data_IF_464385145782
#
_entry.id   IF_464385145782
#
_cell.length_a   1.000
_cell.length_b   1.000
_cell.length_c   1.000
_cell.angle_alpha   90.00
_cell.angle_beta   90.00
_cell.angle_gamma   90.00
#
_symmetry.space_group_name_H-M   'P 1'
#
loop_
_entity.id
_entity.type
_entity.pdbx_description
1 polymer ?
#
# COMPACT_ATOMS: atom_id res chain seq x y z
N UNK A 1 1.33 19.93 -4.09
CA UNK A 1 1.27 18.34 -3.90
C UNK A 1 2.01 18.09 -2.73
N UNK A 2 0.73 17.80 -1.56
CA UNK A 2 1.08 17.63 0.08
C UNK A 2 2.46 16.87 0.17
N UNK A 3 3.09 17.40 1.11
CA UNK A 3 4.33 16.64 1.50
C UNK A 3 4.43 16.34 2.70
N UNK A 4 3.42 16.01 2.98
CA UNK A 4 3.55 15.68 4.93
C UNK A 4 3.03 14.20 5.23
N UNK A 5 2.52 13.94 6.58
CA UNK A 5 2.29 12.70 7.02
C UNK A 5 0.29 12.87 6.64
N UNK A 6 0.21 11.11 6.34
CA UNK A 6 -1.70 11.23 5.99
C UNK A 6 -2.23 11.87 7.03
N UNK A 7 -3.30 12.30 6.86
CA UNK A 7 -4.63 12.38 8.02
C UNK A 7 -5.13 11.64 8.07
N UNK A 8 -5.90 11.33 8.92
CA UNK A 8 -7.16 9.84 8.90
C UNK A 8 -8.04 10.33 7.92
N UNK A 9 -8.29 11.17 7.39
CA UNK A 9 -9.49 11.61 6.64
C UNK A 9 -8.91 11.43 5.81
N UNK A 10 -7.89 11.80 4.63
CA UNK A 10 -6.96 11.70 4.05
C UNK A 10 -6.78 9.84 3.42
N UNK A 11 -6.65 9.05 4.48
CA UNK A 11 -6.61 8.15 4.46
C UNK A 11 -7.99 7.04 4.47
N UNK A 12 -9.22 7.77 4.58
CA UNK A 12 -10.94 7.39 4.62
C UNK A 12 -10.95 7.36 3.57
N UNK A 13 -10.64 8.49 2.69
CA UNK A 13 -11.29 9.04 1.50
C UNK A 13 -10.12 7.89 0.21
N UNK A 14 -9.05 7.32 0.72
CA UNK A 14 -8.57 6.43 -0.23
C UNK A 14 -9.26 5.18 -0.33
N UNK A 15 -9.79 4.73 1.40
CA UNK A 15 -9.95 3.03 1.49
C UNK A 15 -11.37 3.34 1.06
N UNK A 16 -12.40 4.36 1.22
CA UNK A 16 -13.51 4.38 0.61
C UNK A 16 -13.78 4.02 -1.23
N UNK A 17 -12.74 5.01 -1.54
CA UNK A 17 -12.47 5.01 -3.08
C UNK A 17 -12.04 3.72 -3.79
N UNK A 18 -10.94 2.90 -3.08
CA UNK A 18 -10.79 1.46 -3.21
C UNK A 18 -11.52 0.62 -3.00
N UNK A 19 -12.61 0.89 -2.03
CA UNK A 19 -13.70 -0.19 -1.69
C UNK A 19 -14.32 -0.36 -2.61
N UNK A 20 -14.98 0.82 -3.07
CA UNK A 20 -15.64 1.31 -4.30
C UNK A 20 -15.28 0.75 -5.63
N UNK A 21 -14.29 1.28 -6.12
CA UNK A 21 -14.00 1.06 -7.41
C UNK A 21 -12.46 0.15 -7.97
N UNK A 22 -12.30 -0.41 -6.89
CA UNK A 22 -10.76 -1.30 -6.55
C UNK A 22 -10.05 -0.06 -7.07
N UNK A 23 -8.50 -0.46 -6.83
CA UNK A 23 -7.06 -0.35 -6.65
C UNK A 23 -7.23 0.36 -8.12
N UNK A 24 -7.45 0.04 -9.10
CA UNK A 24 -7.40 1.05 -10.60
C UNK A 24 -6.24 1.85 -11.10
N UNK A 25 -6.06 3.11 -12.02
CA UNK A 25 -5.03 3.60 -12.28
C UNK A 25 -4.67 4.55 -11.51
N UNK A 26 -3.46 4.22 -10.31
CA UNK A 26 -2.85 5.23 -9.00
C UNK A 26 -2.86 6.60 -9.89
N UNK A 27 -2.03 6.86 -11.02
CA UNK A 27 -2.34 8.36 -11.41
C UNK A 27 -3.68 8.80 -11.35
N UNK A 28 -4.76 7.96 -11.67
CA UNK A 28 -5.84 9.44 -11.75
C UNK A 28 -6.53 8.88 -10.82
N UNK A 29 -6.51 8.17 -9.83
CA UNK A 29 -7.16 7.87 -8.47
C UNK A 29 -7.28 8.87 -7.30
N UNK A 30 -5.93 9.88 -7.28
CA UNK A 30 -6.02 11.26 -6.46
C UNK A 30 -7.39 11.87 -6.84
N UNK A 31 -7.21 12.35 -8.19
CA UNK A 31 -8.39 13.41 -8.71
C UNK A 31 -9.78 13.04 -8.30
N UNK A 32 -9.69 11.93 -8.41
CA UNK A 32 -10.71 10.61 -8.07
C UNK A 32 -11.70 10.28 -6.84
N UNK A 33 -10.59 10.45 -6.49
CA UNK A 33 -10.61 10.20 -4.62
C UNK A 33 -11.08 11.48 -3.84
N UNK A 34 -10.89 12.59 -4.88
CA UNK A 34 -10.85 14.18 -3.85
C UNK A 34 -9.51 14.39 -2.51
N UNK A 35 -7.98 13.57 -3.52
CA UNK A 35 -6.92 13.54 -2.46
C UNK A 35 -5.98 14.72 -3.17
N UNK A 36 -5.33 15.98 -2.40
CA UNK A 36 -4.56 16.21 -2.53
C UNK A 36 -3.05 15.74 -2.86
N UNK A 37 -3.24 14.40 -2.99
CA UNK A 37 -1.64 13.82 -3.20
C UNK A 37 -1.48 13.57 -4.79
N UNK A 38 -0.42 12.65 -5.27
CA UNK A 38 0.04 12.35 -6.25
C UNK A 38 -0.21 10.11 -6.09
N UNK A 39 -0.14 9.59 -7.23
CA UNK A 39 -0.59 8.63 -7.42
C UNK A 39 0.39 7.61 -6.39
N UNK A 40 1.82 8.18 -6.86
CA UNK A 40 2.98 7.61 -6.23
C UNK A 40 2.71 7.05 -4.73
N UNK A 41 1.95 8.46 -3.88
CA UNK A 41 1.85 8.57 -2.81
C UNK A 41 0.68 7.87 -2.15
N UNK A 42 -0.04 7.59 -3.33
CA UNK A 42 -1.86 6.83 -2.46
C UNK A 42 -1.29 5.60 -2.85
N UNK A 43 -0.78 4.95 -4.16
CA UNK A 43 0.26 3.50 -3.99
C UNK A 43 0.85 3.15 -2.81
N UNK A 44 1.99 3.98 -2.41
CA UNK A 44 2.73 3.57 -1.30
C UNK A 44 1.55 3.22 -0.04
N UNK A 45 0.86 4.43 0.24
CA UNK A 45 -0.02 4.60 1.48
C UNK A 45 -1.01 3.56 1.87
N UNK A 46 -1.70 3.24 0.40
CA UNK A 46 -2.29 2.06 0.61
C UNK A 46 -1.76 0.45 0.63
N UNK A 47 -0.73 0.32 -0.21
CA UNK A 47 0.61 -0.94 -0.39
C UNK A 47 0.54 -1.42 1.30
N UNK A 48 0.91 -0.33 1.74
CA UNK A 48 2.38 -0.55 2.89
C UNK A 48 1.56 -0.34 4.48
N UNK A 49 0.04 0.64 4.22
CA UNK A 49 -0.69 0.66 5.63
C UNK A 49 -1.77 0.71 5.42
N UNK A 50 -2.96 0.95 4.74
CA UNK A 50 -4.14 0.69 4.44
C UNK A 50 -4.73 -0.74 3.51
N UNK A 51 -4.28 -1.46 2.97
CA UNK A 51 -4.71 -2.68 2.95
C UNK A 51 -4.79 -3.56 4.14
N UNK A 52 -6.10 -4.20 3.98
CA UNK A 52 -6.37 -5.23 5.15
C UNK A 52 -5.83 -6.40 4.80
N UNK A 53 -5.36 -7.04 3.23
CA UNK A 53 -5.20 -8.19 3.20
C UNK A 53 -2.66 -7.90 3.56
N UNK A 54 -2.63 -7.22 4.08
CA UNK A 54 -1.23 -6.71 4.45
C UNK A 54 -0.89 -7.28 5.49
N UNK A 55 -0.57 -8.33 6.48
CA UNK A 55 -0.10 -9.20 7.67
C UNK A 55 0.91 -8.16 7.96
N UNK A 56 0.37 -7.79 8.95
CA UNK A 56 1.77 -7.29 10.21
C UNK A 56 2.14 -7.72 11.27
N UNK A 57 3.18 -8.15 11.75
CA UNK A 57 4.26 -8.36 12.79
C UNK A 57 4.97 -9.13 12.29
N UNK A 58 5.79 -10.32 12.85
CA UNK A 58 6.79 -11.17 12.96
C UNK A 58 6.44 -12.24 12.25
N UNK A 59 7.55 -12.92 11.20
CA UNK A 59 7.22 -14.17 10.24
C UNK A 59 7.20 -15.24 11.07
N UNK A 60 5.90 -16.17 10.96
CA UNK A 60 6.41 -17.33 11.25
C UNK A 60 7.64 -18.32 10.98
N UNK A 61 8.31 -18.82 11.28
CA UNK A 61 9.25 -19.96 11.47
C UNK A 61 9.51 -20.18 10.18
N UNK A 62 8.31 -20.77 9.11
CA UNK A 62 8.07 -21.42 8.26
C UNK A 62 8.39 -20.49 7.59
N UNK A 63 7.43 -18.90 7.31
CA UNK A 63 7.70 -17.93 6.56
C UNK A 63 9.46 -17.71 6.34
N UNK A 64 10.19 -17.56 7.72
CA UNK A 64 11.39 -17.22 7.77
C UNK A 64 12.20 -18.01 6.32
N UNK A 65 12.20 -19.39 7.15
CA UNK A 65 13.00 -20.52 6.25
C UNK A 65 12.81 -20.28 4.71
N UNK A 66 11.55 -20.39 4.28
CA UNK A 66 11.02 -19.75 2.61
C UNK A 66 11.94 -18.62 2.65
N UNK A 67 11.64 -17.42 3.20
CA UNK A 67 12.20 -16.65 2.95
C UNK A 67 13.73 -16.19 2.57
N UNK A 68 14.38 -17.23 3.34
CA UNK A 68 16.05 -17.46 3.44
C UNK A 68 15.88 -18.81 2.17
N UNK A 69 15.45 -19.54 2.33
CA UNK A 69 15.53 -20.48 0.77
C UNK A 69 15.42 -19.98 -0.58
N UNK A 70 14.40 -18.87 -0.69
CA UNK A 70 14.05 -18.22 -1.99
C UNK A 70 14.96 -17.08 -2.14
N UNK A 71 15.55 -16.42 -1.17
CA UNK A 71 16.88 -15.57 -0.88
C UNK A 71 17.94 -15.99 -1.89
N UNK A 72 18.38 -17.27 -1.35
CA UNK A 72 19.47 -17.86 -1.39
C UNK A 72 19.58 -18.73 -3.16
N UNK A 73 18.16 -18.75 -3.39
CA UNK A 73 17.75 -18.74 -4.91
C UNK A 73 17.87 -17.86 -5.93
N UNK A 74 17.38 -16.91 -5.28
CA UNK A 74 17.08 -15.65 -6.16
C UNK A 74 18.15 -14.48 -6.27
N UNK A 75 18.22 -14.29 -4.94
CA UNK A 75 19.01 -13.04 -4.90
C UNK A 75 18.17 -12.09 -4.50
N UNK A 76 18.81 -10.51 -3.94
CA UNK A 76 17.73 -9.48 -4.05
C UNK A 76 17.80 -8.95 -5.24
N UNK A 77 16.32 -9.10 -5.56
CA UNK A 77 15.79 -8.59 -6.82
C UNK A 77 14.36 -7.35 -6.64
#
# INVERSE_FOLDING_TARGET
MHKGAWSKQEDQKLIDYITKHGEGCWRDLPKAAGLLRCGKSCRLRWMNYLNPNLKRGNFSEDEDDLIIKLHALLGNR
#
